data_IF_606414475790
#
_entry.id   IF_606414475790
#
_cell.length_a   1.000
_cell.length_b   1.000
_cell.length_c   1.000
_cell.angle_alpha   90.00
_cell.angle_beta   90.00
_cell.angle_gamma   90.00
#
_symmetry.space_group_name_H-M   'P 1'
#
loop_
_entity.id
_entity.type
_entity.pdbx_description
1 polymer ?
#
# COMPACT_ATOMS: atom_id res chain seq x y z
N UNK A 1 2.50 14.64 5.16
CA UNK A 1 1.36 13.55 4.96
C UNK A 1 0.44 13.20 6.35
N UNK A 2 -1.02 13.37 6.00
CA UNK A 2 -2.12 13.17 7.35
C UNK A 2 -2.08 12.03 7.43
N UNK A 3 -1.84 11.39 8.14
CA UNK A 3 -2.41 9.75 8.64
C UNK A 3 -4.05 9.86 9.24
N UNK A 4 -4.79 9.33 8.31
CA UNK A 4 -6.29 9.64 8.71
C UNK A 4 -6.99 8.36 8.12
N UNK A 5 -8.60 7.67 8.99
CA UNK A 5 -9.12 6.91 8.16
C UNK A 5 -10.00 7.14 6.96
N UNK A 6 -9.86 6.28 5.41
CA UNK A 6 -10.40 6.61 4.69
C UNK A 6 -11.91 5.98 4.87
N UNK A 7 -12.58 7.30 4.25
CA UNK A 7 -13.93 7.30 4.86
C UNK A 7 -14.48 7.16 3.28
N UNK A 8 -13.85 7.29 2.29
CA UNK A 8 -14.27 6.75 0.96
C UNK A 8 -13.35 5.51 -0.09
N UNK A 9 -14.17 5.14 -0.30
CA UNK A 9 -13.25 3.77 -1.32
C UNK A 9 -12.05 5.02 -2.11
N UNK A 10 -10.87 3.92 -2.54
CA UNK A 10 -10.02 4.37 -3.52
C UNK A 10 -8.99 3.68 -4.01
N UNK A 11 -8.10 4.16 -4.85
CA UNK A 11 -7.04 3.42 -4.72
C UNK A 11 -5.35 3.95 -4.26
N UNK A 12 -4.88 2.85 -3.47
CA UNK A 12 -3.37 3.60 -3.40
C UNK A 12 -2.14 3.82 -3.91
N UNK A 13 -1.88 4.89 -3.94
CA UNK A 13 -0.93 5.92 -4.95
C UNK A 13 0.57 5.60 -5.41
N UNK A 14 0.46 4.42 -3.90
CA UNK A 14 2.07 3.36 -3.86
C UNK A 14 2.11 2.30 -4.36
N UNK A 15 1.02 1.50 -4.25
CA UNK A 15 0.88 0.00 -4.37
C UNK A 15 -0.18 -0.34 -5.34
N UNK A 16 -1.07 0.46 -6.01
CA UNK A 16 -2.56 0.41 -6.71
C UNK A 16 -3.60 -0.67 -5.89
N UNK A 17 -3.21 -1.06 -4.82
CA UNK A 17 -4.21 -1.47 -4.34
C UNK A 17 -5.53 -0.91 -3.58
N UNK A 18 -6.57 -1.57 -3.74
CA UNK A 18 -8.14 -1.05 -3.11
C UNK A 18 -7.66 -0.80 -1.58
N UNK A 19 -8.38 0.73 -1.79
CA UNK A 19 -8.43 1.53 -0.65
C UNK A 19 -9.59 1.17 0.20
N UNK A 20 -9.94 0.46 0.78
CA UNK A 20 -11.52 0.19 1.60
C UNK A 20 -12.06 1.23 2.76
N UNK A 21 -13.06 2.04 2.66
CA UNK A 21 -13.76 3.12 3.81
C UNK A 21 -13.36 1.95 5.09
N UNK A 22 -12.63 2.47 6.09
CA UNK A 22 -12.45 2.08 7.29
C UNK A 22 -10.49 1.86 7.40
N UNK A 23 -10.19 1.77 6.07
CA UNK A 23 -7.98 1.41 6.16
C UNK A 23 -7.60 2.95 6.55
N UNK A 24 -6.40 2.92 7.36
CA UNK A 24 -5.65 3.69 7.33
C UNK A 24 -4.66 4.12 6.22
N UNK A 25 -4.89 5.47 6.06
CA UNK A 25 -3.95 6.21 4.88
C UNK A 25 -3.14 7.08 5.46
N UNK A 26 -2.11 7.30 4.50
CA UNK A 26 -1.47 8.62 4.11
C UNK A 26 -2.19 9.62 3.15
N UNK A 27 -2.56 10.55 4.08
CA UNK A 27 -3.27 11.75 2.36
C UNK A 27 -2.42 12.69 2.44
N UNK A 28 -2.09 12.99 1.10
CA UNK A 28 -1.03 14.04 0.83
C UNK A 28 -1.83 14.78 0.01
N UNK A 29 -2.09 15.98 1.15
CA UNK A 29 -3.30 17.33 1.00
C UNK A 29 -2.80 18.19 -0.68
N UNK A 30 -1.71 18.01 -0.69
CA UNK A 30 -0.98 19.04 -2.65
C UNK A 30 -1.14 18.17 -3.51
N UNK A 31 -0.34 16.68 -3.38
CA UNK A 31 -0.93 15.71 -4.30
C UNK A 31 -2.30 15.08 -4.91
N UNK A 32 -3.18 15.35 -3.82
CA UNK A 32 -4.28 14.69 -3.39
C UNK A 32 -4.15 13.10 -3.69
N UNK A 33 -2.94 12.52 -3.07
CA UNK A 33 -3.04 11.17 -2.74
C UNK A 33 -3.22 10.68 -2.08
N UNK A 34 -3.45 9.21 -1.63
CA UNK A 34 -3.95 8.35 -0.78
C UNK A 34 -3.12 7.24 -0.57
N UNK A 35 -1.96 6.54 0.06
CA UNK A 35 -1.38 5.64 0.53
C UNK A 35 -1.88 4.66 1.84
N UNK A 36 -1.83 3.62 1.52
CA UNK A 36 -1.97 2.14 2.48
C UNK A 36 -1.12 2.97 3.79
N UNK A 37 -1.52 3.21 4.82
CA UNK A 37 -0.55 2.68 6.23
C UNK A 37 -0.42 1.47 6.40
N UNK A 38 1.04 1.26 6.40
CA UNK A 38 1.81 -0.74 6.88
C UNK A 38 1.52 -1.27 5.46
N UNK A 39 1.81 -0.58 4.09
CA UNK A 39 2.30 -0.99 3.14
C UNK A 39 3.90 -0.31 2.73
N UNK A 40 4.85 -1.44 2.91
CA UNK A 40 6.47 -1.20 2.58
C UNK A 40 6.28 -1.57 2.00
N UNK A 41 7.55 -0.81 0.76
CA UNK A 41 8.08 -0.51 -0.50
C UNK A 41 9.42 -1.51 -0.22
N UNK A 42 9.87 -2.85 -0.51
CA UNK A 42 10.75 -3.45 -0.51
C UNK A 42 11.59 -4.17 -1.79
N UNK A 43 12.75 -3.82 -2.46
CA UNK A 43 13.53 -4.48 -3.60
C UNK A 43 13.97 -5.79 -3.26
N UNK A 44 13.54 -6.76 -4.24
CA UNK A 44 14.27 -8.09 -3.73
C UNK A 44 14.71 -8.49 -4.89
N UNK A 45 15.98 -9.32 -5.85
CA UNK A 45 16.32 -9.38 -6.65
C UNK A 45 16.24 -8.15 -7.67
N UNK A 46 16.28 -7.43 -7.58
CA UNK A 46 15.76 -6.06 -8.47
C UNK A 46 14.59 -5.63 -9.01
N UNK A 47 13.61 -6.51 -8.45
CA UNK A 47 12.42 -6.13 -8.00
C UNK A 47 11.92 -5.47 -7.12
N UNK A 48 10.81 -4.14 -7.73
CA UNK A 48 10.30 -3.55 -6.54
C UNK A 48 8.48 -4.50 -6.12
N UNK A 49 8.29 -4.31 -4.86
CA UNK A 49 7.50 -4.97 -4.37
C UNK A 49 6.68 -4.58 -3.39
N UNK A 50 5.42 -4.56 -2.76
CA UNK A 50 4.49 -3.45 -2.03
C UNK A 50 4.26 -4.79 -0.67
N UNK A 51 4.48 -4.64 0.47
CA UNK A 51 4.66 -5.71 1.68
C UNK A 51 3.23 -5.01 2.31
N UNK A 52 2.12 -5.37 2.41
CA UNK A 52 1.50 -5.00 3.73
C UNK A 52 1.79 -5.51 5.38
N UNK A 53 1.03 -5.24 5.80
CA UNK A 53 1.10 -5.53 7.24
C UNK A 53 1.50 -6.19 8.09
N UNK A 54 0.40 -7.71 7.47
CA UNK A 54 0.63 -9.23 7.47
C UNK A 54 1.96 -9.41 6.58
N UNK A 55 2.76 -9.22 6.39
CA UNK A 55 4.37 -9.68 5.95
C UNK A 55 4.16 -10.07 4.15
N UNK A 56 2.79 -10.14 3.56
CA UNK A 56 2.47 -10.29 2.34
C UNK A 56 2.89 -8.97 1.41
N UNK A 57 3.47 -9.78 0.33
CA UNK A 57 3.59 -9.04 -1.13
C UNK A 57 1.86 -9.16 -1.37
N UNK A 58 1.64 -7.80 -1.66
CA UNK A 58 0.32 -7.66 -2.53
C UNK A 58 -0.22 -7.25 -4.14
N UNK A 59 1.16 -7.44 -4.87
CA UNK A 59 1.75 -7.14 -6.02
C UNK A 59 2.36 -8.26 -6.51
N UNK A 60 3.18 -9.38 -5.78
CA UNK A 60 3.50 -9.98 -6.31
C UNK A 60 2.73 -11.47 -6.91
N UNK A 61 2.89 -11.70 -7.82
CA UNK A 61 2.43 -12.95 -8.94
C UNK A 61 2.00 -13.97 -8.05
N UNK A 62 3.01 -14.06 -6.98
CA UNK A 62 2.61 -15.14 -6.20
C UNK A 62 2.10 -14.78 -4.96
N UNK A 63 0.45 -14.93 -4.72
CA UNK A 63 -0.15 -14.24 -3.67
C UNK A 63 0.81 -14.77 -1.80
N UNK A 64 0.85 -13.89 -1.13
CA UNK A 64 2.14 -13.46 -0.40
C UNK A 64 3.44 -14.09 -0.45
N UNK A 65 4.27 -14.76 -1.47
CA UNK A 65 5.55 -14.47 -0.88
C UNK A 65 5.95 -14.01 -1.89
N UNK A 66 6.58 -13.22 -0.52
CA UNK A 66 8.10 -12.31 -0.63
C UNK A 66 9.06 -13.23 -0.78
N UNK A 67 9.55 -13.59 -1.35
CA UNK A 67 10.52 -15.01 -1.62
C UNK A 67 11.90 -14.06 -0.86
N UNK A 68 12.32 -14.04 0.14
CA UNK A 68 13.85 -14.47 0.06
C UNK A 68 14.66 -15.16 -0.44
#
# INVERSE_FOLDING_TARGET
MITMTARKPGRCARSGQPIKPGDRILWNPRTKTAMLVGVDHIVIGGRDYYRNRAGRCIDAPCCGCCTI
#
